data_IF_378932372150
#
_entry.id   IF_378932372150
#
_cell.length_a   1.000
_cell.length_b   1.000
_cell.length_c   1.000
_cell.angle_alpha   90.00
_cell.angle_beta   90.00
_cell.angle_gamma   90.00
#
_symmetry.space_group_name_H-M   'P 1'
#
loop_
_entity.id
_entity.type
_entity.pdbx_description
1 polymer ?
#
# COMPACT_ATOMS: atom_id res chain seq x y z
N UNK A 1 7.22 15.85 44.01
CA UNK A 1 5.42 16.02 43.75
C UNK A 1 5.60 15.39 41.79
N UNK A 2 5.57 14.14 42.02
CA UNK A 2 4.75 13.73 41.36
C UNK A 2 4.05 13.84 40.25
N UNK A 3 4.55 13.70 38.58
CA UNK A 3 3.40 12.30 38.16
C UNK A 3 2.56 12.64 37.41
N UNK A 4 2.17 12.24 36.36
CA UNK A 4 2.86 11.24 35.47
C UNK A 4 1.52 10.89 34.33
N UNK A 5 1.38 11.00 33.59
CA UNK A 5 -0.01 9.98 32.76
C UNK A 5 0.22 9.83 30.79
N UNK A 6 1.22 8.84 30.47
CA UNK A 6 0.95 8.18 29.44
C UNK A 6 0.44 7.15 29.68
N UNK A 7 -0.35 7.10 28.42
CA UNK A 7 -1.42 5.92 28.26
C UNK A 7 -0.79 4.85 27.45
N UNK A 8 -0.52 4.01 28.37
CA UNK A 8 -0.20 1.93 28.14
C UNK A 8 -1.18 1.31 28.45
N UNK A 9 -1.35 0.40 27.05
CA UNK A 9 -2.33 -0.60 27.09
C UNK A 9 -1.73 -1.92 27.65
N UNK A 10 -1.87 -2.61 28.58
CA UNK A 10 -1.15 -4.10 28.66
C UNK A 10 -1.82 -5.56 27.93
N UNK A 11 -0.78 -6.26 27.09
CA UNK A 11 -1.00 -7.22 26.99
C UNK A 11 -1.15 -8.47 28.07
N UNK A 12 -2.25 -8.96 27.90
CA UNK A 12 -2.38 -10.21 29.20
C UNK A 12 -1.53 -11.59 28.52
N UNK A 13 -0.60 -12.12 29.48
CA UNK A 13 -0.17 -13.46 28.95
C UNK A 13 -0.27 -13.93 30.44
N UNK A 14 -1.14 -15.27 30.29
CA UNK A 14 -0.91 -16.04 31.12
C UNK A 14 0.01 -17.21 31.53
N UNK A 15 0.41 -17.03 32.74
CA UNK A 15 1.99 -17.69 33.27
C UNK A 15 1.35 -19.22 33.71
N UNK A 16 1.72 -20.52 33.27
CA UNK A 16 1.59 -21.45 33.33
C UNK A 16 2.57 -22.29 34.60
N UNK A 17 2.07 -22.06 36.09
CA UNK A 17 2.87 -22.91 37.06
C UNK A 17 2.18 -23.40 38.15
N UNK A 18 2.04 -24.31 38.81
CA UNK A 18 2.43 -25.17 39.89
C UNK A 18 0.72 -25.06 40.38
N UNK A 19 0.21 -26.69 40.88
CA UNK A 19 0.17 -26.79 42.27
C UNK A 19 -0.82 -27.37 42.82
N UNK A 20 -1.17 -28.60 42.92
CA UNK A 20 -2.18 -29.57 43.94
C UNK A 20 -3.40 -29.43 43.81
N UNK A 21 -3.81 -31.04 43.66
CA UNK A 21 -4.46 -31.59 44.45
C UNK A 21 -6.11 -32.02 43.99
N UNK A 22 -6.03 -33.94 44.35
CA UNK A 22 -7.43 -34.30 44.45
C UNK A 22 -8.62 -34.25 44.30
N UNK A 23 -8.86 -34.72 43.53
CA UNK A 23 -10.44 -36.03 43.32
C UNK A 23 -10.87 -36.85 41.92
N UNK A 24 -10.82 -38.12 42.93
CA UNK A 24 -11.52 -39.25 42.07
C UNK A 24 -13.14 -38.62 40.62
N UNK A 25 -12.65 -38.95 40.04
CA UNK A 25 -13.72 -39.14 38.87
C UNK A 25 -13.80 -40.32 37.83
N UNK A 26 -14.36 -41.20 37.65
CA UNK A 26 -14.26 -42.37 37.25
C UNK A 26 -14.81 -42.06 34.94
N UNK A 27 -14.00 -43.00 34.45
CA UNK A 27 -14.30 -43.53 33.52
C UNK A 27 -13.31 -44.79 32.82
N UNK A 28 -14.42 -45.95 32.36
CA UNK A 28 -13.53 -47.03 32.58
C UNK A 28 -13.26 -46.98 31.01
N UNK A 29 -12.30 -47.76 30.52
CA UNK A 29 -12.01 -48.41 29.39
C UNK A 29 -12.82 -48.92 28.61
N UNK A 30 -12.91 -48.98 27.57
CA UNK A 30 -13.53 -49.49 26.32
C UNK A 30 -12.85 -50.55 25.61
N UNK A 31 -13.36 -51.61 25.85
CA UNK A 31 -12.60 -52.69 25.10
C UNK A 31 -12.67 -52.93 23.47
N UNK A 32 -11.36 -52.86 22.96
CA UNK A 32 -11.58 -52.92 21.54
C UNK A 32 -10.19 -52.54 20.94
N UNK A 33 -8.68 -52.75 21.29
CA UNK A 33 -7.94 -52.72 20.04
C UNK A 33 -6.73 -53.82 20.53
N UNK A 34 -6.45 -54.75 19.49
CA UNK A 34 -5.66 -55.85 19.59
C UNK A 34 -4.09 -55.21 19.77
N UNK A 35 -3.39 -55.43 20.47
CA UNK A 35 -2.05 -55.64 20.10
C UNK A 35 -1.74 -56.60 18.91
N UNK A 36 -1.30 -56.14 17.92
CA UNK A 36 -0.16 -56.41 17.22
C UNK A 36 1.25 -56.51 17.23
N UNK A 37 1.86 -57.72 17.94
CA UNK A 37 3.72 -57.51 18.11
C UNK A 37 4.11 -57.36 16.54
N UNK A 38 5.20 -56.69 16.02
CA UNK A 38 6.11 -56.90 15.15
C UNK A 38 6.25 -55.98 13.67
N UNK A 39 6.79 -54.98 13.72
CA UNK A 39 7.81 -55.14 12.57
C UNK A 39 9.35 -54.66 12.68
N UNK A 40 9.94 -55.46 13.43
CA UNK A 40 11.51 -55.19 12.55
C UNK A 40 11.62 -55.62 11.28
N UNK A 41 12.08 -54.08 10.34
CA UNK A 41 13.02 -54.38 8.39
C UNK A 41 12.82 -53.44 7.70
N UNK A 42 13.97 -53.03 8.09
CA UNK A 42 14.95 -52.25 7.30
C UNK A 42 14.70 -50.94 7.20
N UNK A 43 15.79 -50.37 7.03
CA UNK A 43 16.34 -48.94 6.63
C UNK A 43 16.10 -48.86 4.71
N UNK A 44 15.38 -48.31 4.60
CA UNK A 44 15.65 -47.57 3.20
C UNK A 44 16.21 -45.90 3.08
N UNK A 45 17.08 -45.72 2.50
CA UNK A 45 17.40 -44.32 2.52
C UNK A 45 16.64 -43.81 1.19
N UNK A 46 15.05 -43.33 1.31
CA UNK A 46 14.82 -42.33 0.89
C UNK A 46 15.41 -41.19 0.19
N UNK A 47 16.20 -41.40 -0.98
CA UNK A 47 17.10 -40.54 -1.81
C UNK A 47 16.04 -39.65 -2.37
N UNK A 48 14.51 -39.23 -1.29
CA UNK A 48 13.61 -38.20 -2.26
C UNK A 48 14.54 -37.08 -2.20
N UNK A 49 15.15 -36.87 -3.14
CA UNK A 49 15.76 -35.52 -3.64
C UNK A 49 14.00 -34.55 -4.44
N UNK A 50 13.00 -34.44 -3.19
CA UNK A 50 12.16 -33.80 -3.81
C UNK A 50 12.53 -32.59 -4.01
N UNK A 51 12.09 -31.96 -5.63
CA UNK A 51 11.64 -30.72 -5.89
C UNK A 51 11.25 -30.17 -5.21
N UNK A 52 12.15 -28.93 -4.36
CA UNK A 52 11.87 -28.31 -3.59
C UNK A 52 11.53 -27.33 -4.48
N UNK A 53 10.13 -26.96 -4.73
CA UNK A 53 9.75 -25.73 -4.94
C UNK A 53 10.88 -24.74 -5.38
N UNK A 54 11.43 -24.02 -6.19
CA UNK A 54 12.67 -23.61 -5.89
C UNK A 54 12.33 -22.17 -5.91
N UNK A 55 12.26 -21.35 -4.42
CA UNK A 55 11.98 -19.95 -4.41
C UNK A 55 12.57 -19.25 -4.28
N UNK A 56 13.74 -19.12 -4.90
CA UNK A 56 14.66 -18.36 -5.06
C UNK A 56 15.34 -18.76 -6.62
N UNK A 57 15.44 -17.52 -7.46
CA UNK A 57 16.09 -18.06 -8.68
C UNK A 57 17.61 -17.83 -8.75
N UNK A 58 18.08 -18.30 -8.64
CA UNK A 58 19.74 -18.09 -8.47
C UNK A 58 20.10 -16.94 -10.00
N UNK A 59 20.14 -17.07 -10.75
CA UNK A 59 19.78 -16.85 -12.00
C UNK A 59 19.11 -14.96 -12.01
N UNK A 60 18.52 -14.68 -10.89
CA UNK A 60 17.91 -13.32 -10.79
C UNK A 60 19.24 -12.62 -9.75
N UNK A 61 19.27 -13.20 -8.73
CA UNK A 61 20.24 -12.99 -7.49
C UNK A 61 22.00 -12.42 -8.53
N UNK A 62 21.98 -13.30 -9.50
CA UNK A 62 23.27 -12.92 -10.06
C UNK A 62 23.17 -11.76 -10.58
N UNK A 63 22.30 -11.85 -11.72
CA UNK A 63 21.89 -10.75 -12.34
C UNK A 63 22.10 -9.32 -11.65
N UNK A 64 21.47 -9.15 -10.01
CA UNK A 64 20.61 -8.33 -9.54
C UNK A 64 22.17 -7.83 -9.07
N UNK A 65 23.27 -8.71 -8.65
CA UNK A 65 23.95 -8.28 -8.35
C UNK A 65 25.17 -8.10 -9.14
N UNK A 66 25.03 -8.10 -10.53
CA UNK A 66 26.26 -8.08 -11.75
C UNK A 66 25.38 -6.27 -12.08
N UNK A 67 24.51 -6.04 -12.37
CA UNK A 67 23.71 -4.87 -12.56
C UNK A 67 24.07 -3.32 -11.38
N UNK A 68 24.51 -3.94 -9.83
CA UNK A 68 25.08 -3.25 -8.84
C UNK A 68 26.51 -2.74 -9.23
N UNK A 69 27.11 -4.15 -9.72
CA UNK A 69 28.96 -3.94 -9.81
C UNK A 69 29.42 -4.53 -8.63
N UNK A 70 28.86 -5.24 -8.03
CA UNK A 70 29.34 -6.04 -6.65
C UNK A 70 30.00 -7.43 -7.23
N UNK A 71 31.26 -7.43 -6.65
CA UNK A 71 31.79 -8.94 -7.24
C UNK A 71 30.78 -10.09 -5.83
N UNK A 72 31.42 -10.96 -5.95
CA UNK A 72 31.09 -12.31 -5.22
C UNK A 72 31.29 -12.23 -3.66
N UNK A 73 32.65 -11.76 -3.88
CA UNK A 73 33.05 -11.45 -2.37
C UNK A 73 32.90 -10.28 -1.67
N UNK A 74 32.68 -9.36 -2.53
CA UNK A 74 31.82 -8.11 -1.81
C UNK A 74 29.83 -8.30 -1.52
N UNK A 75 29.80 -8.77 -2.56
CA UNK A 75 27.78 -9.29 -1.32
C UNK A 75 28.06 -10.31 -0.58
N UNK A 76 28.99 -10.97 -0.40
CA UNK A 76 29.44 -12.10 0.73
C UNK A 76 29.90 -11.19 1.94
N UNK A 77 31.05 -9.67 1.99
CA UNK A 77 30.92 -9.54 3.31
C UNK A 77 29.82 -8.29 3.50
N UNK A 78 29.26 -7.74 2.68
CA UNK A 78 27.76 -6.90 2.73
C UNK A 78 27.49 -7.93 3.44
N UNK A 79 26.86 -9.43 3.46
CA UNK A 79 25.93 -10.12 3.86
C UNK A 79 26.52 -11.13 5.60
N UNK A 80 27.98 -10.73 5.60
CA UNK A 80 28.25 -11.51 6.73
C UNK A 80 28.27 -12.75 6.60
N UNK A 81 28.22 -13.30 4.90
CA UNK A 81 28.57 -14.80 4.75
C UNK A 81 29.41 -15.48 4.26
N UNK A 82 30.15 -16.69 3.96
CA UNK A 82 30.84 -17.19 3.17
C UNK A 82 31.10 -16.67 1.76
N UNK A 83 31.60 -16.32 1.30
CA UNK A 83 31.72 -16.38 -0.59
C UNK A 83 31.34 -17.59 -1.13
N UNK A 84 31.38 -18.52 -1.07
CA UNK A 84 30.99 -20.17 -0.77
C UNK A 84 29.65 -20.31 -1.52
N UNK A 85 28.66 -19.57 -0.12
CA UNK A 85 27.15 -19.61 0.20
C UNK A 85 26.49 -18.99 -1.12
N UNK A 86 26.95 -17.96 -1.58
CA UNK A 86 26.81 -16.98 -2.54
C UNK A 86 26.91 -17.13 -3.68
N UNK A 87 27.89 -18.23 -4.09
CA UNK A 87 28.17 -19.11 -5.42
C UNK A 87 27.25 -20.07 -5.35
N UNK A 88 26.93 -21.24 -4.15
CA UNK A 88 25.71 -22.08 -4.20
C UNK A 88 24.82 -21.65 -4.47
N UNK A 89 23.97 -20.51 -3.99
CA UNK A 89 23.12 -19.57 -4.09
C UNK A 89 22.72 -19.39 -5.95
N UNK A 90 23.72 -18.84 -6.41
CA UNK A 90 23.59 -18.11 -7.74
C UNK A 90 23.38 -19.54 -8.88
N UNK A 91 23.87 -20.15 -8.22
CA UNK A 91 23.97 -21.75 -9.28
C UNK A 91 23.00 -22.04 -8.84
N UNK A 92 21.98 -22.29 -7.87
CA UNK A 92 21.04 -23.11 -7.66
C UNK A 92 21.01 -24.33 -6.59
N UNK A 93 22.64 -24.89 -6.11
CA UNK A 93 23.05 -25.34 -5.10
C UNK A 93 22.37 -25.73 -4.01
N UNK A 94 22.27 -24.24 -3.18
CA UNK A 94 21.91 -24.39 -2.07
C UNK A 94 20.68 -22.49 -1.82
N UNK A 95 20.19 -22.38 -0.89
CA UNK A 95 19.16 -21.20 -0.84
C UNK A 95 19.42 -20.04 0.12
N UNK A 96 19.29 -19.01 0.47
CA UNK A 96 19.53 -18.27 1.45
C UNK A 96 18.46 -18.60 2.68
N UNK A 97 19.28 -18.66 3.65
CA UNK A 97 17.76 -18.75 5.11
C UNK A 97 17.02 -17.73 4.88
N UNK A 98 15.76 -17.57 5.17
CA UNK A 98 14.84 -16.62 5.70
C UNK A 98 15.08 -15.14 6.14
N UNK A 99 15.88 -15.28 6.95
CA UNK A 99 16.30 -14.15 7.81
C UNK A 99 16.98 -13.33 6.59
N UNK A 100 17.81 -13.73 5.94
CA UNK A 100 19.13 -13.65 4.75
C UNK A 100 18.17 -12.70 3.64
N UNK A 101 16.88 -13.17 3.66
CA UNK A 101 16.33 -12.37 2.21
C UNK A 101 16.18 -11.00 2.22
N UNK A 102 15.94 -10.59 3.71
CA UNK A 102 15.55 -9.08 3.83
C UNK A 102 16.94 -8.43 3.92
N UNK A 103 17.99 -8.69 4.17
CA UNK A 103 19.38 -8.33 4.26
C UNK A 103 19.87 -8.11 2.45
N UNK A 104 19.85 -9.34 1.47
CA UNK A 104 19.97 -9.81 0.38
C UNK A 104 19.50 -8.36 -0.66
N UNK A 105 17.97 -8.43 -0.42
CA UNK A 105 17.23 -6.91 -0.92
C UNK A 105 17.90 -5.70 -0.70
N UNK A 106 18.22 -5.36 0.30
CA UNK A 106 18.61 -4.16 0.90
C UNK A 106 20.11 -4.14 0.52
N UNK A 107 20.81 -4.79 0.13
CA UNK A 107 21.93 -5.04 -0.61
C UNK A 107 21.91 -4.63 -1.89
N UNK A 108 21.00 -5.43 -2.33
CA UNK A 108 20.96 -5.29 -4.33
C UNK A 108 19.96 -3.79 -4.57
N UNK A 109 19.26 -3.19 -3.55
CA UNK A 109 18.43 -1.92 -3.68
C UNK A 109 17.25 -2.61 -4.78
N UNK A 110 16.81 -4.15 -3.81
CA UNK A 110 15.64 -4.37 -4.91
C UNK A 110 14.42 -5.08 -3.82
N UNK A 111 13.75 -5.57 -4.21
CA UNK A 111 12.41 -6.24 -3.13
C UNK A 111 12.96 -7.26 -2.81
N UNK A 112 11.95 -7.89 -1.92
CA UNK A 112 12.33 -9.50 -1.60
C UNK A 112 11.17 -10.28 -2.74
N UNK A 113 10.36 -9.58 -2.99
CA UNK A 113 9.44 -10.34 -4.58
C UNK A 113 10.28 -10.17 -5.59
N UNK A 114 11.17 -9.44 -5.65
CA UNK A 114 11.81 -9.46 -7.35
C UNK A 114 13.11 -10.78 -7.44
N UNK A 115 13.55 -10.96 -5.82
CA UNK A 115 14.62 -11.81 -5.56
C UNK A 115 13.82 -13.05 -5.43
N UNK A 116 12.52 -13.71 -4.97
CA UNK A 116 11.13 -14.70 -5.48
C UNK A 116 11.07 -14.82 -6.59
N UNK A 117 10.50 -14.02 -7.50
CA UNK A 117 9.66 -14.13 -8.42
C UNK A 117 10.15 -13.97 -9.65
N UNK A 118 11.75 -13.49 -9.82
CA UNK A 118 12.47 -13.03 -11.02
C UNK A 118 11.80 -11.89 -11.84
N UNK A 119 10.75 -11.56 -11.13
CA UNK A 119 9.54 -9.96 -11.96
C UNK A 119 10.77 -8.81 -11.76
N UNK A 120 11.16 -8.45 -12.80
CA UNK A 120 11.76 -6.79 -13.04
C UNK A 120 10.46 -6.21 -13.24
N UNK A 121 10.03 -5.38 -11.62
CA UNK A 121 9.16 -4.17 -11.56
C UNK A 121 10.08 -2.63 -12.45
N UNK A 122 10.28 -2.79 -13.80
CA UNK A 122 10.33 -1.69 -14.49
C UNK A 122 9.21 -0.70 -14.48
N UNK A 123 9.46 0.30 -14.01
CA UNK A 123 8.99 1.85 -13.84
C UNK A 123 8.85 2.24 -15.19
N UNK A 124 7.86 2.21 -15.99
CA UNK A 124 7.29 3.35 -16.87
C UNK A 124 6.83 4.12 -16.95
N UNK A 125 6.71 4.85 -15.37
CA UNK A 125 6.32 6.00 -15.39
C UNK A 125 7.34 7.22 -15.54
N UNK A 126 7.83 7.25 -16.98
CA UNK A 126 8.51 8.92 -17.17
C UNK A 126 7.73 9.46 -17.78
N UNK A 127 7.77 10.77 -16.74
CA UNK A 127 7.26 12.19 -17.09
C UNK A 127 5.58 12.32 -17.36
N UNK A 128 4.73 11.99 -16.13
CA UNK A 128 3.71 11.59 -16.09
C UNK A 128 2.84 13.17 -16.12
N UNK A 129 1.74 13.27 -16.66
CA UNK A 129 1.17 14.31 -16.71
C UNK A 129 0.31 14.64 -15.41
N UNK A 130 0.42 15.66 -14.84
CA UNK A 130 -0.58 16.08 -13.91
C UNK A 130 -2.07 16.10 -14.19
N UNK A 131 -2.31 15.65 -15.46
CA UNK A 131 -4.39 15.43 -15.68
C UNK A 131 -4.04 14.43 -15.29
N UNK A 132 -3.48 13.43 -14.87
CA UNK A 132 -3.36 11.88 -14.96
C UNK A 132 -3.19 11.67 -13.56
N UNK A 133 -3.22 12.73 -12.99
CA UNK A 133 -3.07 11.98 -11.17
C UNK A 133 -3.86 11.53 -10.99
N UNK A 134 -3.44 10.16 -9.99
CA UNK A 134 -4.24 9.36 -9.19
C UNK A 134 -4.35 9.99 -7.82
N UNK A 135 -5.53 9.67 -6.47
CA UNK A 135 -5.64 10.08 -5.58
C UNK A 135 -5.71 8.04 -4.79
N UNK A 136 -4.83 8.49 -3.75
CA UNK A 136 -4.46 7.50 -2.79
C UNK A 136 -5.33 8.31 -1.50
N UNK A 137 -6.43 7.19 -0.82
CA UNK A 137 -6.71 7.43 0.62
C UNK A 137 -6.92 6.62 0.94
N UNK A 138 -5.96 6.49 2.74
CA UNK A 138 -5.64 6.12 3.38
C UNK A 138 -6.81 5.21 4.55
N UNK A 139 -7.31 4.90 4.29
CA UNK A 139 -8.92 3.60 5.39
C UNK A 139 -8.47 4.24 6.58
N UNK A 140 -7.37 4.30 7.16
CA UNK A 140 -6.57 4.12 8.28
C UNK A 140 -7.09 5.44 9.23
N UNK A 141 -6.30 6.52 8.59
CA UNK A 141 -5.68 7.66 8.85
C UNK A 141 -6.53 8.62 8.07
N UNK A 142 -6.94 8.73 7.04
CA UNK A 142 -7.09 9.41 6.13
C UNK A 142 -6.29 10.24 5.43
N UNK A 143 -5.09 10.02 5.03
CA UNK A 143 -3.84 10.34 4.72
C UNK A 143 -4.70 10.65 2.98
N UNK A 144 -4.48 11.63 2.07
CA UNK A 144 -4.26 11.74 1.06
C UNK A 144 -3.29 12.07 0.85
N UNK A 145 -3.09 11.22 -0.57
CA UNK A 145 -1.61 11.09 -1.46
C UNK A 145 -1.98 11.44 -3.23
N UNK A 146 -1.36 11.61 -3.50
CA UNK A 146 -1.11 12.11 -5.11
C UNK A 146 -0.45 11.91 -5.72
N UNK A 147 -0.25 11.39 -6.37
CA UNK A 147 0.86 10.98 -7.73
C UNK A 147 0.53 11.07 -9.00
N UNK A 148 1.25 11.76 -10.05
CA UNK A 148 0.63 11.79 -11.12
C UNK A 148 1.21 10.41 -12.20
N UNK A 149 1.77 9.55 -11.69
CA UNK A 149 1.63 8.28 -12.34
C UNK A 149 1.40 7.20 -11.62
N UNK A 150 1.70 5.77 -11.92
CA UNK A 150 0.93 4.66 -10.65
C UNK A 150 2.13 4.32 -9.99
N UNK A 151 1.91 4.63 -8.87
CA UNK A 151 2.84 4.11 -7.55
C UNK A 151 2.28 3.38 -6.74
N UNK A 152 2.72 2.35 -6.52
CA UNK A 152 2.23 1.60 -5.18
C UNK A 152 2.72 2.41 -4.02
N UNK A 153 1.79 2.70 -3.04
CA UNK A 153 1.95 3.52 -1.92
C UNK A 153 1.34 2.17 -0.59
N UNK A 154 2.50 2.30 -0.07
CA UNK A 154 1.75 1.95 1.65
C UNK A 154 1.47 2.89 2.49
N UNK A 155 0.48 3.10 3.24
CA UNK A 155 0.50 3.87 4.28
C UNK A 155 -0.58 3.10 5.12
N UNK A 156 0.07 3.28 6.75
CA UNK A 156 -0.78 2.39 7.95
C UNK A 156 -0.55 0.67 7.58
N UNK A 157 0.47 0.52 7.20
CA UNK A 157 0.73 -1.17 6.35
C UNK A 157 -0.49 -1.53 5.53
N UNK A 158 -0.96 -0.96 5.02
CA UNK A 158 -2.07 -1.06 3.61
C UNK A 158 -1.55 -0.60 2.61
N UNK A 159 -1.36 -1.54 1.74
CA UNK A 159 -1.12 -1.04 -0.04
C UNK A 159 -2.66 -0.14 -0.76
N UNK A 160 -2.24 1.16 -0.74
CA UNK A 160 -3.17 1.57 -1.04
C UNK A 160 -3.91 1.50 -2.42
N UNK A 161 -5.08 1.23 -3.03
CA UNK A 161 -5.39 1.29 -4.51
C UNK A 161 -5.77 2.16 -4.83
N UNK A 162 -5.70 3.00 -6.02
CA UNK A 162 -6.20 4.51 -6.91
C UNK A 162 -7.43 4.67 -6.46
N UNK A 163 -8.12 5.54 -6.69
CA UNK A 163 -9.94 5.87 -5.97
C UNK A 163 -9.99 6.18 -7.83
N UNK A 164 -11.32 5.28 -7.70
CA UNK A 164 -11.80 5.65 -9.35
C UNK A 164 -13.13 6.93 -9.04
N UNK A 165 -12.76 7.33 -10.12
CA UNK A 165 -13.63 8.70 -10.66
C UNK A 165 -15.37 8.12 -10.79
N UNK A 166 -15.79 8.90 -10.23
CA UNK A 166 -17.27 8.51 -10.40
C UNK A 166 -18.05 10.40 -11.03
N UNK A 167 -18.56 9.96 -11.47
CA UNK A 167 -19.57 11.46 -12.00
C UNK A 167 -20.45 11.95 -10.89
N UNK A 168 -20.35 13.40 -10.63
CA UNK A 168 -21.29 13.96 -9.70
C UNK A 168 -22.92 13.59 -9.66
N UNK A 169 -23.35 12.77 -8.33
CA UNK A 169 -24.82 12.37 -8.02
C UNK A 169 -25.60 13.42 -7.62
N UNK A 170 -26.65 13.37 -7.25
CA UNK A 170 -27.69 14.29 -6.54
C UNK A 170 -26.99 14.56 -4.99
N UNK A 171 -26.86 13.39 -4.39
CA UNK A 171 -26.10 13.93 -2.94
C UNK A 171 -24.82 14.16 -2.84
N UNK A 172 -24.14 14.49 -4.30
CA UNK A 172 -22.56 15.39 -4.24
C UNK A 172 -22.34 16.41 -5.46
N UNK A 173 -23.56 17.10 -5.08
CA UNK A 173 -23.47 18.38 -6.54
C UNK A 173 -22.28 18.99 -5.43
N UNK A 174 -21.58 19.41 -6.76
CA UNK A 174 -20.51 20.49 -6.71
C UNK A 174 -20.95 21.70 -7.66
N UNK A 175 -21.07 22.61 -6.50
CA UNK A 175 -21.89 24.35 -7.31
C UNK A 175 -20.20 24.66 -7.08
N UNK A 176 -20.01 26.06 -8.25
CA UNK A 176 -18.66 26.37 -8.81
C UNK A 176 -19.22 28.11 -8.99
N UNK A 177 -19.30 28.69 -7.99
CA UNK A 177 -19.14 30.75 -8.52
C UNK A 177 -17.80 31.10 -8.78
N UNK A 178 -17.69 31.99 -9.74
CA UNK A 178 -16.79 32.80 -9.94
C UNK A 178 -16.87 33.99 -8.94
N UNK A 179 -15.77 34.18 -8.16
CA UNK A 179 -15.77 35.48 -7.70
C UNK A 179 -14.30 36.32 -7.57
N UNK A 180 -14.13 37.17 -7.59
CA UNK A 180 -12.66 37.81 -7.74
C UNK A 180 -11.30 37.23 -8.43
N UNK A 181 -11.38 36.21 -9.45
CA UNK A 181 -10.78 35.71 -10.15
C UNK A 181 -10.19 34.75 -9.46
N UNK A 182 -10.80 33.66 -8.77
CA UNK A 182 -10.77 32.41 -7.65
C UNK A 182 -12.45 31.79 -8.20
N UNK A 183 -12.27 30.31 -8.29
CA UNK A 183 -13.62 29.62 -8.35
C UNK A 183 -13.58 29.36 -6.74
N UNK A 184 -15.01 29.49 -6.41
CA UNK A 184 -15.43 29.42 -4.55
C UNK A 184 -16.77 28.13 -4.95
N UNK A 185 -15.85 26.93 -4.96
CA UNK A 185 -16.82 25.70 -4.71
C UNK A 185 -17.47 25.37 -3.26
N UNK A 186 -18.61 24.88 -3.41
CA UNK A 186 -19.26 24.36 -2.69
C UNK A 186 -20.02 23.27 -2.64
N UNK A 187 -20.04 22.36 -2.00
CA UNK A 187 -20.44 21.24 -2.16
C UNK A 187 -21.92 20.58 -1.14
N UNK A 188 -23.02 20.88 -1.86
CA UNK A 188 -24.30 20.36 -0.69
C UNK A 188 -24.27 18.67 -0.21
N UNK A 189 -23.55 18.34 0.67
CA UNK A 189 -23.60 17.80 1.03
C UNK A 189 -23.78 17.23 2.86
N UNK A 190 -23.75 15.61 2.96
CA UNK A 190 -24.31 15.98 4.69
C UNK A 190 -22.89 15.99 5.43
N UNK A 191 -22.50 16.54 6.51
CA UNK A 191 -21.26 17.01 7.00
C UNK A 191 -21.45 16.53 8.48
N UNK A 192 -21.25 14.80 8.55
CA UNK A 192 -21.88 14.30 10.14
C UNK A 192 -20.40 13.93 10.17
N UNK A 193 -20.46 13.81 11.95
CA UNK A 193 -18.98 12.81 12.22
C UNK A 193 -18.49 11.60 11.33
N UNK A 194 -19.79 10.46 11.07
CA UNK A 194 -19.92 9.22 10.21
C UNK A 194 -20.32 9.43 8.70
N UNK A 195 -20.33 10.49 8.22
CA UNK A 195 -20.30 10.48 6.73
C UNK A 195 -20.30 11.98 6.42
N UNK A 196 -18.75 12.56 5.78
CA UNK A 196 -18.39 13.84 5.30
C UNK A 196 -17.65 13.51 4.82
N UNK A 197 -17.23 14.65 3.56
CA UNK A 197 -16.46 15.40 2.73
C UNK A 197 -15.32 15.35 3.41
N UNK A 198 -14.31 14.28 2.87
CA UNK A 198 -12.57 14.77 3.36
C UNK A 198 -12.00 15.49 2.81
N UNK A 199 -11.61 15.70 1.62
CA UNK A 199 -11.37 16.87 0.63
C UNK A 199 -11.78 17.38 -0.41
N UNK A 200 -11.86 18.33 -0.62
CA UNK A 200 -12.07 18.79 -2.14
C UNK A 200 -10.31 18.90 -2.83
N UNK A 201 -10.74 18.51 -4.02
CA UNK A 201 -9.11 18.98 -5.26
C UNK A 201 -9.25 19.60 -6.07
N UNK A 202 -8.58 20.70 -6.77
CA UNK A 202 -8.64 20.97 -7.87
C UNK A 202 -7.37 20.77 -8.99
N UNK A 203 -7.24 20.21 -9.70
CA UNK A 203 -6.53 19.38 -10.94
C UNK A 203 -6.73 20.80 -12.26
N UNK A 204 -5.55 21.56 -11.81
CA UNK A 204 -5.47 22.65 -13.16
C UNK A 204 -4.05 22.26 -14.27
N UNK A 205 -3.78 22.73 -15.11
CA UNK A 205 -2.92 22.31 -15.82
C UNK A 205 -1.49 22.57 -15.37
N UNK A 206 -1.40 23.66 -14.12
CA UNK A 206 0.03 23.85 -13.67
C UNK A 206 0.15 23.13 -11.96
N UNK A 207 -1.22 22.08 -11.83
CA UNK A 207 -1.14 21.85 -10.35
C UNK A 207 -1.97 21.11 -9.88
N UNK A 208 -2.41 20.35 -8.79
CA UNK A 208 -3.07 19.75 -7.68
C UNK A 208 -2.99 20.67 -7.11
N UNK A 209 -4.24 21.24 -6.38
CA UNK A 209 -4.53 22.04 -5.48
C UNK A 209 -5.68 21.25 -4.05
N UNK A 210 -4.89 20.82 -3.33
CA UNK A 210 -5.88 19.78 -2.46
C UNK A 210 -6.21 20.84 -1.04
N UNK A 211 -7.57 21.18 -1.10
CA UNK A 211 -8.47 21.33 0.30
C UNK A 211 -9.11 20.05 1.59
N UNK A 212 -8.31 20.09 2.30
CA UNK A 212 -8.62 19.01 3.77
C UNK A 212 -10.11 19.66 4.11
N UNK A 213 -10.82 18.95 4.30
CA UNK A 213 -12.23 18.97 4.76
C UNK A 213 -12.12 18.07 6.37
N UNK A 214 -12.81 18.29 7.10
CA UNK A 214 -13.53 18.09 8.53
C UNK A 214 -14.93 18.09 9.08
N UNK A 215 -15.40 16.85 9.51
CA UNK A 215 -16.25 17.02 9.82
C UNK A 215 -16.88 18.04 10.70
N UNK A 216 -18.52 18.40 10.62
CA UNK A 216 -19.10 19.48 10.56
C UNK A 216 -19.01 20.58 10.77
N UNK A 217 -17.97 20.69 9.21
CA UNK A 217 -17.70 21.81 8.54
C UNK A 217 -17.97 22.40 7.70
N UNK A 218 -18.60 23.61 7.24
CA UNK A 218 -19.37 23.72 5.81
C UNK A 218 -18.16 23.45 4.34
N UNK A 219 -18.90 22.77 3.77
CA UNK A 219 -18.18 22.25 2.46
C UNK A 219 -17.91 23.54 1.21
N UNK A 220 -16.96 24.22 1.99
CA UNK A 220 -16.45 25.05 1.02
C UNK A 220 -15.01 25.58 0.86
N UNK A 221 -14.66 25.87 -0.41
CA UNK A 221 -13.32 25.59 -0.77
C UNK A 221 -12.95 26.70 -2.46
N UNK A 222 -11.69 27.53 -1.39
CA UNK A 222 -11.36 28.43 -2.64
C UNK A 222 -10.59 27.99 -3.66
N UNK A 223 -10.25 28.06 -5.23
CA UNK A 223 -9.12 27.33 -5.44
C UNK A 223 -9.02 28.70 -6.89
N UNK A 224 -7.97 28.79 -7.45
CA UNK A 224 -6.99 29.30 -8.25
C UNK A 224 -8.60 29.10 -9.67
N UNK A 225 -8.24 30.38 -10.06
CA UNK A 225 -9.37 30.69 -11.85
C UNK A 225 -8.32 29.77 -12.83
N UNK A 226 -8.75 28.75 -13.53
CA UNK A 226 -8.31 27.81 -14.24
C UNK A 226 -9.34 26.75 -15.31
N UNK A 227 -8.75 26.30 -15.90
CA UNK A 227 -8.93 24.92 -16.80
C UNK A 227 -8.48 24.11 -16.19
N UNK A 228 -9.43 22.98 -15.44
CA UNK A 228 -9.43 21.92 -14.69
C UNK A 228 -10.62 20.96 -14.47
N UNK A 229 -10.14 20.07 -13.30
CA UNK A 229 -11.35 19.31 -13.12
C UNK A 229 -11.36 19.49 -11.44
N UNK A 230 -12.66 19.90 -10.82
CA UNK A 230 -13.08 19.73 -9.75
C UNK A 230 -13.37 18.26 -8.84
N UNK A 231 -12.34 17.78 -7.75
CA UNK A 231 -12.81 16.62 -7.18
C UNK A 231 -13.18 16.99 -5.73
N UNK A 232 -14.11 15.86 -5.49
CA UNK A 232 -15.15 15.86 -4.25
C UNK A 232 -14.81 14.47 -3.58
N UNK A 233 -14.07 14.15 -2.86
CA UNK A 233 -13.75 12.59 -1.77
C UNK A 233 -14.91 12.75 -0.87
N UNK A 234 -15.72 11.93 -0.80
CA UNK A 234 -16.69 11.49 0.34
C UNK A 234 -16.24 10.23 0.89
N UNK A 235 -16.12 9.89 2.12
CA UNK A 235 -15.25 8.66 3.35
C UNK A 235 -16.56 7.61 2.58
N UNK A 236 -17.68 7.64 2.41
CA UNK A 236 -18.90 6.24 2.09
C UNK A 236 -18.77 6.41 0.62
N UNK A 237 -18.81 7.02 0.02
CA UNK A 237 -19.30 7.01 -1.59
C UNK A 237 -18.43 6.98 -2.51
N UNK A 238 -17.27 7.52 -2.15
CA UNK A 238 -16.11 7.92 -3.07
C UNK A 238 -15.17 8.95 -3.48
N UNK A 239 -15.16 8.83 -4.69
CA UNK A 239 -14.35 9.95 -5.27
C UNK A 239 -15.21 10.62 -6.51
N UNK A 240 -15.77 11.46 -6.85
CA UNK A 240 -16.52 12.28 -7.49
C UNK A 240 -15.90 13.71 -8.34
N UNK A 241 -16.18 13.56 -9.48
CA UNK A 241 -15.28 14.50 -10.59
C UNK A 241 -16.40 15.59 -11.30
N UNK A 242 -16.14 16.66 -11.50
CA UNK A 242 -16.47 17.92 -12.11
C UNK A 242 -15.81 18.27 -12.86
N UNK A 243 -16.10 18.43 -14.62
CA UNK A 243 -14.99 19.14 -15.24
C UNK A 243 -15.79 20.83 -14.97
N UNK A 244 -14.60 21.45 -14.85
CA UNK A 244 -14.91 22.84 -15.28
C UNK A 244 -13.92 23.82 -16.01
N UNK A 245 -14.35 24.78 -16.99
CA UNK A 245 -14.27 25.10 -18.01
C UNK A 245 -14.14 26.93 -17.80
N UNK A 246 -13.40 27.61 -18.34
CA UNK A 246 -13.48 29.29 -18.09
C UNK A 246 -14.21 29.40 -18.69
N UNK A 247 -14.78 30.70 -18.77
CA UNK A 247 -16.24 31.00 -19.67
C UNK A 247 -15.74 31.35 -20.87
N UNK A 248 -15.91 31.27 -22.16
CA UNK A 248 -15.55 31.52 -23.26
C UNK A 248 -15.60 32.95 -23.42
N UNK A 249 -14.76 33.82 -23.60
CA UNK A 249 -14.98 35.55 -23.90
C UNK A 249 -15.69 35.43 -25.10
N UNK A 250 -17.24 36.22 -24.47
CA UNK A 250 -17.95 36.17 -25.77
C UNK A 250 -17.13 37.44 -26.63
N UNK A 251 -16.62 37.19 -27.97
CA UNK A 251 -16.26 37.77 -28.75
C UNK A 251 -17.05 38.89 -28.53
N UNK A 252 -16.75 40.00 -28.77
CA UNK A 252 -17.74 41.57 -28.60
C UNK A 252 -16.96 41.17 -30.49
N UNK A 253 -18.54 40.61 -31.29
CA UNK A 253 -19.06 40.94 -32.36
C UNK A 253 -18.81 42.67 -33.08
N UNK A 254 -17.27 43.25 -32.54
CA UNK A 254 -17.03 44.60 -33.46
C UNK A 254 -18.25 45.19 -34.78
N UNK A 255 -18.48 44.26 -35.15
CA UNK A 255 -19.76 44.23 -36.35
C UNK A 255 -21.33 45.02 -35.79
N UNK A 256 -21.55 44.64 -34.48
CA UNK A 256 -22.71 46.20 -33.57
C UNK A 256 -22.33 47.31 -33.39
N UNK A 257 -20.81 47.57 -33.45
CA UNK A 257 -21.41 49.18 -33.21
C UNK A 257 -20.52 49.90 -35.08
N UNK A 258 -21.88 50.21 -35.79
CA UNK A 258 -22.12 50.87 -36.99
C UNK A 258 -21.52 52.32 -36.98
N UNK A 259 -20.08 52.63 -36.77
CA UNK A 259 -19.34 53.33 -37.09
C UNK A 259 -18.11 53.16 -37.94
#
# INVERSE_FOLDING_TARGET
MCEGGAYAYPVLVPDCGAGHSDSRSSYSPLPGCKQDPGYLGSGQSMTGRADMDQYVKGETLRRLREEKGLSEFDLAEKLGVGFDLIMKWEEGQAYPDISLLKPIAKALDTTVEQILDGVEVVSTNRNTDINESKFYVCPVCGNIITSAGNVEIRCCNVTLQPQEEQFCDDDHMIESEESDGEYYVTVEHEMTKEHFISFLAFMGGDGVHVSKMYPEWYCQSRFPLGRGKLYCYCNIHGLFCKDVRPPKHKSIDLDSLGL
#
